data_IF_493820520246
#
_entry.id   IF_493820520246
#
_cell.length_a   1.000
_cell.length_b   1.000
_cell.length_c   1.000
_cell.angle_alpha   90.00
_cell.angle_beta   90.00
_cell.angle_gamma   90.00
#
_symmetry.space_group_name_H-M   'P 1'
#
loop_
_entity.id
_entity.type
_entity.pdbx_description
1 polymer ?
#
# COMPACT_ATOMS: atom_id res chain seq x y z
N UNK A 1 -19.50 13.71 28.69
CA UNK A 1 -19.84 12.94 27.30
C UNK A 1 -18.39 13.63 26.54
N UNK A 2 -18.35 12.36 25.76
CA UNK A 2 -16.77 12.45 24.82
C UNK A 2 -17.15 13.54 23.86
N UNK A 3 -16.86 14.95 24.14
CA UNK A 3 -17.15 16.08 22.74
C UNK A 3 -16.08 16.11 21.50
N UNK A 4 -16.61 16.40 20.11
CA UNK A 4 -15.99 16.48 19.14
C UNK A 4 -14.87 17.93 19.64
N UNK A 5 -13.37 17.52 19.25
CA UNK A 5 -12.57 18.68 19.30
C UNK A 5 -12.11 19.37 17.93
N UNK A 6 -13.67 20.41 17.71
CA UNK A 6 -13.64 21.21 16.78
C UNK A 6 -11.83 21.90 16.22
N UNK A 7 -10.68 22.18 16.90
CA UNK A 7 -9.58 22.65 16.82
C UNK A 7 -8.84 21.80 16.57
N UNK A 8 -8.83 20.29 16.68
CA UNK A 8 -7.54 19.32 16.77
C UNK A 8 -8.60 18.81 15.15
N UNK A 9 -9.60 18.80 14.56
CA UNK A 9 -10.43 18.65 13.19
C UNK A 9 -9.92 19.43 12.56
N UNK A 10 -9.74 21.03 12.60
CA UNK A 10 -9.81 21.79 11.81
C UNK A 10 -7.89 22.08 11.28
N UNK A 11 -7.27 21.72 12.29
CA UNK A 11 -5.76 21.41 12.38
C UNK A 11 -5.54 19.90 11.13
N UNK A 12 -6.22 19.23 11.47
CA UNK A 12 -5.87 18.01 10.84
C UNK A 12 -6.38 18.23 9.37
N UNK A 13 -7.30 18.87 9.09
CA UNK A 13 -7.82 19.24 7.86
C UNK A 13 -6.99 20.15 6.81
N UNK A 14 -6.52 21.23 7.65
CA UNK A 14 -5.63 21.88 7.22
C UNK A 14 -4.67 21.45 6.48
N UNK A 15 -3.97 20.28 7.26
CA UNK A 15 -2.70 19.76 6.88
C UNK A 15 -3.42 18.59 5.68
N UNK A 16 -4.55 18.31 5.40
CA UNK A 16 -4.48 17.08 4.43
C UNK A 16 -5.07 18.01 3.39
N UNK A 17 -5.61 19.06 2.97
CA UNK A 17 -5.18 19.88 1.71
C UNK A 17 -3.67 20.30 1.66
N UNK A 18 -2.85 20.95 2.68
CA UNK A 18 -1.59 20.87 2.19
C UNK A 18 -1.09 19.98 1.44
N UNK A 19 -1.06 18.81 2.29
CA UNK A 19 -0.34 17.60 1.51
C UNK A 19 -0.89 16.53 0.38
N UNK A 20 -2.03 17.09 0.22
CA UNK A 20 -3.19 16.28 -0.86
C UNK A 20 -2.41 17.96 -2.66
N UNK A 21 -2.32 19.23 -1.80
CA UNK A 21 -1.51 19.81 -2.82
C UNK A 21 0.09 19.60 -3.10
N UNK A 22 0.77 18.85 -2.09
CA UNK A 22 2.23 18.34 -2.20
C UNK A 22 1.88 17.44 -3.68
N UNK A 23 0.94 16.27 -3.05
CA UNK A 23 0.70 15.09 -3.68
C UNK A 23 0.54 15.26 -5.52
N UNK A 24 -0.28 16.34 -5.81
CA UNK A 24 -0.54 17.03 -6.96
C UNK A 24 0.53 18.07 -7.70
N UNK A 25 1.16 18.54 -6.57
CA UNK A 25 2.35 19.24 -7.55
C UNK A 25 3.68 18.27 -7.44
N UNK A 26 3.91 17.12 -6.81
CA UNK A 26 5.33 15.89 -7.32
C UNK A 26 4.29 15.02 -8.57
N UNK A 27 3.03 14.84 -8.59
CA UNK A 27 2.60 14.15 -9.79
C UNK A 27 2.95 15.36 -10.86
N UNK A 28 3.18 16.65 -11.07
CA UNK A 28 2.94 17.63 -12.30
C UNK A 28 4.29 18.06 -12.39
N UNK A 29 4.94 18.49 -11.11
CA UNK A 29 6.84 18.34 -11.50
C UNK A 29 7.59 17.84 -12.22
N UNK A 30 7.44 15.96 -11.39
CA UNK A 30 8.18 15.49 -11.51
C UNK A 30 7.92 13.69 -12.32
N UNK A 31 6.36 13.29 -11.98
CA UNK A 31 5.81 12.36 -12.56
C UNK A 31 5.30 12.44 -13.81
N UNK A 32 4.93 13.60 -14.38
CA UNK A 32 4.21 13.89 -15.64
C UNK A 32 5.44 14.14 -16.70
N UNK A 33 6.51 15.17 -16.49
CA UNK A 33 7.48 15.52 -17.89
C UNK A 33 7.88 13.93 -17.72
N UNK A 34 8.20 13.15 -17.05
CA UNK A 34 8.78 11.28 -16.72
C UNK A 34 7.86 11.04 -18.31
N UNK A 35 7.03 10.63 -17.61
CA UNK A 35 6.02 10.05 -18.53
C UNK A 35 5.60 10.48 -19.73
N UNK A 36 5.79 11.77 -20.08
CA UNK A 36 5.28 12.41 -21.23
C UNK A 36 6.75 12.26 -21.83
N UNK A 37 7.81 12.21 -21.61
CA UNK A 37 9.21 12.45 -22.17
C UNK A 37 9.14 10.10 -22.32
N UNK A 38 8.84 9.77 -21.73
CA UNK A 38 8.75 8.18 -22.38
C UNK A 38 8.32 7.95 -23.95
N UNK A 39 9.39 7.14 -24.45
CA UNK A 39 8.56 6.77 -25.75
C UNK A 39 7.75 5.22 -25.34
N UNK A 40 6.73 4.92 -25.87
CA UNK A 40 5.99 3.76 -25.78
C UNK A 40 6.76 2.52 -25.52
N UNK A 41 5.90 2.39 -24.32
CA UNK A 41 6.92 0.83 -23.63
C UNK A 41 7.33 -0.34 -24.41
N UNK A 42 6.77 0.02 -25.95
CA UNK A 42 6.96 -1.77 -26.52
C UNK A 42 7.64 -1.42 -27.66
N UNK A 43 8.62 0.36 -27.42
CA UNK A 43 9.55 0.27 -28.62
C UNK A 43 10.76 0.64 -28.02
N UNK A 44 11.11 0.65 -26.74
CA UNK A 44 12.19 1.32 -26.24
C UNK A 44 13.22 -0.54 -26.08
N UNK A 45 14.47 -0.06 -25.43
CA UNK A 45 15.75 -1.23 -25.13
C UNK A 45 15.00 -1.34 -23.86
N UNK A 46 15.60 -2.69 -23.21
CA UNK A 46 14.94 -3.05 -22.09
C UNK A 46 15.77 -2.51 -21.00
N UNK A 47 16.87 -1.55 -21.41
CA UNK A 47 18.10 -0.40 -20.57
C UNK A 47 16.98 0.89 -20.30
N UNK A 48 16.82 1.09 -21.05
CA UNK A 48 15.79 2.58 -21.42
C UNK A 48 14.78 2.17 -20.48
N UNK A 49 13.76 0.90 -20.53
CA UNK A 49 13.01 0.93 -19.45
C UNK A 49 13.60 0.87 -17.91
N UNK A 50 14.17 -0.22 -17.79
CA UNK A 50 15.01 0.13 -16.45
C UNK A 50 15.17 1.37 -16.16
N UNK A 51 16.21 2.17 -16.93
CA UNK A 51 16.14 3.74 -16.30
C UNK A 51 15.12 4.73 -16.19
N UNK A 52 13.99 4.33 -16.91
CA UNK A 52 12.84 5.01 -17.05
C UNK A 52 12.00 4.44 -15.24
N UNK A 53 12.00 3.33 -15.41
CA UNK A 53 11.27 2.95 -13.64
C UNK A 53 12.29 3.00 -12.69
N UNK A 54 13.60 3.80 -12.60
CA UNK A 54 14.71 3.99 -11.64
C UNK A 54 14.10 5.10 -11.46
N UNK A 55 13.65 6.01 -12.52
CA UNK A 55 13.55 7.28 -12.44
C UNK A 55 12.23 8.15 -11.80
N UNK A 56 11.26 7.08 -11.64
CA UNK A 56 10.17 6.93 -11.30
C UNK A 56 10.14 6.47 -10.14
N UNK A 57 10.73 5.68 -9.73
CA UNK A 57 10.46 4.98 -8.02
C UNK A 57 10.39 6.13 -7.42
N UNK A 58 11.34 7.07 -7.11
CA UNK A 58 11.58 7.43 -5.92
C UNK A 58 10.45 8.59 -6.05
N UNK A 59 9.62 9.21 -7.33
CA UNK A 59 8.78 10.30 -6.79
C UNK A 59 7.39 9.13 -6.18
N UNK A 60 7.35 7.70 -7.10
CA UNK A 60 6.62 7.11 -6.34
C UNK A 60 6.18 7.35 -5.40
N UNK A 61 7.38 6.55 -4.68
CA UNK A 61 7.21 6.22 -3.04
C UNK A 61 7.12 7.88 -2.18
N UNK A 62 7.59 8.65 -2.94
CA UNK A 62 6.92 10.10 -1.93
C UNK A 62 5.50 10.38 -2.01
N UNK A 63 4.75 9.76 -3.61
CA UNK A 63 3.23 10.02 -3.51
C UNK A 63 2.51 9.03 -2.39
N UNK A 64 3.13 8.06 -2.29
CA UNK A 64 2.34 6.79 -1.92
C UNK A 64 2.71 7.05 -0.72
N UNK A 65 3.90 7.86 0.25
CA UNK A 65 3.85 7.97 1.69
C UNK A 65 3.06 9.35 2.10
N UNK A 66 2.88 10.05 0.81
CA UNK A 66 2.02 11.17 1.33
C UNK A 66 0.44 10.87 1.49
N UNK A 67 0.50 9.97 0.31
CA UNK A 67 -1.17 8.98 0.37
C UNK A 67 -1.77 8.20 1.38
N UNK A 68 -0.30 7.77 1.87
CA UNK A 68 -0.65 6.95 3.44
C UNK A 68 -0.72 7.84 4.53
N UNK A 69 0.14 8.98 4.59
CA UNK A 69 -0.29 10.20 5.45
C UNK A 69 -1.73 10.75 5.81
N UNK A 70 -1.96 10.99 4.69
CA UNK A 70 -3.14 11.92 3.94
C UNK A 70 -4.86 11.11 4.38
N UNK A 71 -4.19 10.16 4.04
CA UNK A 71 -5.68 8.80 4.39
C UNK A 71 -5.32 7.90 5.71
N UNK A 72 -4.57 7.58 6.20
CA UNK A 72 -4.52 6.94 7.63
C UNK A 72 -4.62 7.83 8.37
N UNK A 73 -3.39 8.54 8.35
CA UNK A 73 -3.27 9.84 9.47
C UNK A 73 -4.14 10.69 9.73
N UNK A 74 -4.52 11.43 9.05
CA UNK A 74 -5.46 12.51 8.30
C UNK A 74 -6.99 12.08 8.61
N UNK A 75 -7.58 11.46 7.43
CA UNK A 75 -8.82 11.06 6.85
C UNK A 75 -9.35 10.54 7.75
N UNK A 76 -8.86 9.14 8.60
CA UNK A 76 -9.38 8.40 8.90
C UNK A 76 -9.42 8.75 10.57
N UNK A 77 -8.79 9.72 10.35
CA UNK A 77 -8.64 10.63 12.10
C UNK A 77 -9.25 11.36 12.42
N UNK A 78 -9.88 11.84 11.21
CA UNK A 78 -11.11 13.33 11.46
C UNK A 78 -12.30 12.78 11.06
N UNK A 79 -12.11 11.56 10.74
CA UNK A 79 -13.87 10.72 10.28
C UNK A 79 -13.88 10.24 11.65
N UNK A 80 -12.99 9.76 12.96
CA UNK A 80 -13.01 9.03 13.61
C UNK A 80 -13.34 10.18 14.87
N UNK A 81 -12.98 11.18 14.47
CA UNK A 81 -13.09 12.44 16.02
C UNK A 81 -14.33 12.86 15.68
N UNK A 82 -15.14 13.16 14.29
CA UNK A 82 -16.49 13.30 13.61
C UNK A 82 -17.60 11.94 14.21
N UNK A 83 -17.04 10.70 14.10
CA UNK A 83 -17.95 9.52 14.75
C UNK A 83 -18.38 9.08 16.21
N UNK A 84 -17.28 10.15 16.36
CA UNK A 84 -16.98 10.44 17.92
C UNK A 84 -16.46 8.48 18.04
N UNK A 85 -15.55 7.99 17.13
CA UNK A 85 -14.63 6.41 17.26
C UNK A 85 -13.81 6.78 18.11
N UNK A 86 -13.67 5.88 19.32
CA UNK A 86 -12.86 5.83 20.46
C UNK A 86 -11.44 4.84 19.92
N UNK A 87 -11.23 4.39 19.21
CA UNK A 87 -10.56 3.20 18.28
C UNK A 87 -9.85 3.87 17.14
N UNK A 88 -8.34 4.27 17.09
CA UNK A 88 -8.18 5.14 16.44
C UNK A 88 -6.69 4.05 15.88
N UNK A 89 -6.17 3.20 16.01
CA UNK A 89 -5.52 2.63 15.80
C UNK A 89 -5.50 1.61 14.38
N UNK A 90 -5.68 2.92 13.45
CA UNK A 90 -5.49 2.30 11.79
C UNK A 90 -4.23 1.80 10.93
N UNK A 91 -3.51 2.33 11.84
CA UNK A 91 -1.80 1.54 11.56
C UNK A 91 -1.16 1.38 12.43
N UNK A 92 0.22 0.40 12.57
CA UNK A 92 1.60 0.40 13.46
C UNK A 92 2.74 1.26 12.48
N UNK A 93 3.56 0.97 13.39
CA UNK A 93 5.06 1.06 13.34
C UNK A 93 5.72 0.55 11.90
N UNK A 94 4.97 0.51 11.24
CA UNK A 94 5.18 -0.40 10.08
C UNK A 94 6.43 -0.35 9.09
N UNK A 95 7.21 1.21 9.46
CA UNK A 95 8.70 1.04 8.60
C UNK A 95 9.57 1.02 9.67
N UNK A 96 9.40 0.52 10.84
CA UNK A 96 10.37 -0.76 11.57
C UNK A 96 9.81 -2.10 10.99
N UNK A 97 9.38 -2.68 10.84
CA UNK A 97 8.91 -3.90 10.35
C UNK A 97 9.87 -4.59 9.84
N UNK A 98 10.51 -5.47 10.45
CA UNK A 98 11.58 -6.68 9.95
C UNK A 98 11.39 -7.26 8.78
N UNK A 99 10.43 -7.57 8.64
CA UNK A 99 9.68 -8.79 7.54
C UNK A 99 8.44 -8.13 6.95
N UNK A 100 8.24 -8.58 5.72
CA UNK A 100 7.20 -8.02 4.55
C UNK A 100 5.95 -8.47 5.08
N UNK A 101 6.04 -10.31 5.60
CA UNK A 101 4.59 -10.07 6.67
C UNK A 101 3.81 -9.12 7.37
N UNK A 102 5.21 -9.28 8.31
CA UNK A 102 4.82 -7.76 9.35
C UNK A 102 4.87 -6.53 8.99
N UNK A 103 5.33 -6.00 8.02
CA UNK A 103 4.96 -4.90 7.18
C UNK A 103 2.92 -5.23 6.86
N UNK A 104 2.98 -6.16 6.35
CA UNK A 104 1.66 -6.47 6.03
C UNK A 104 0.58 -6.45 6.45
N UNK A 105 0.83 -6.65 7.94
CA UNK A 105 0.26 -6.72 8.86
C UNK A 105 -0.04 -5.53 9.75
N UNK A 106 1.01 -4.44 9.93
CA UNK A 106 1.18 -3.20 10.96
C UNK A 106 0.54 -2.11 9.54
N UNK A 107 0.34 -2.00 8.34
CA UNK A 107 0.35 -0.95 7.49
C UNK A 107 -1.22 0.14 8.00
N UNK A 108 -1.86 -1.56 7.60
CA UNK A 108 -3.61 -1.51 7.29
C UNK A 108 -4.35 -2.30 8.28
N UNK A 109 -4.19 -2.05 9.47
CA UNK A 109 -5.21 -2.78 10.60
C UNK A 109 -6.16 -2.80 10.21
N UNK A 110 -7.21 -1.87 9.90
CA UNK A 110 -8.99 -2.15 9.10
C UNK A 110 -8.92 -3.51 8.63
N UNK A 111 -8.22 -2.94 7.70
CA UNK A 111 -8.44 -4.44 6.45
C UNK A 111 -7.31 -5.68 6.97
N UNK A 112 -6.39 -5.63 7.48
CA UNK A 112 -5.89 -6.87 8.01
C UNK A 112 -6.71 -7.56 9.06
N UNK A 113 -7.27 -6.96 9.94
CA UNK A 113 -8.17 -7.68 10.89
C UNK A 113 -9.81 -8.17 10.36
N UNK A 114 -10.38 -7.13 9.00
CA UNK A 114 -11.05 -7.62 8.58
C UNK A 114 -10.76 -9.18 7.82
N UNK A 115 -9.26 -8.97 7.10
CA UNK A 115 -9.31 -10.45 6.66
C UNK A 115 -9.00 -11.73 7.09
N UNK A 116 -8.25 -11.45 8.41
CA UNK A 116 -7.75 -12.32 9.60
C UNK A 116 -9.05 -12.66 9.76
N UNK A 117 -10.06 -12.10 10.39
CA UNK A 117 -11.55 -12.33 10.57
C UNK A 117 -12.40 -12.95 9.74
N UNK A 118 -12.60 -12.70 8.83
CA UNK A 118 -13.42 -13.11 7.75
C UNK A 118 -13.13 -14.13 6.78
N UNK A 119 -11.84 -14.06 6.46
CA UNK A 119 -10.96 -14.86 5.43
C UNK A 119 -10.40 -16.32 6.47
N UNK A 120 -9.19 -15.66 6.77
CA UNK A 120 -8.40 -16.76 7.58
C UNK A 120 -8.84 -17.62 8.71
N UNK A 121 -9.69 -16.65 9.62
CA UNK A 121 -10.20 -17.30 10.50
C UNK A 121 -11.29 -18.80 10.01
N UNK A 122 -12.14 -18.22 9.42
CA UNK A 122 -13.11 -19.10 8.71
C UNK A 122 -12.84 -20.49 7.85
N UNK A 123 -11.45 -19.97 7.41
CA UNK A 123 -10.63 -20.82 6.08
C UNK A 123 -9.97 -22.12 7.72
N UNK A 124 -9.35 -21.80 8.33
CA UNK A 124 -8.84 -22.71 9.45
C UNK A 124 -9.62 -23.59 10.59
N UNK A 125 -11.06 -22.69 10.53
CA UNK A 125 -11.80 -23.46 11.38
C UNK A 125 -12.80 -24.43 10.27
N UNK A 126 -12.76 -24.47 9.20
CA UNK A 126 -12.92 -25.70 8.11
C UNK A 126 -12.17 -26.14 7.91
N UNK A 127 -11.28 -26.27 8.52
CA UNK A 127 -10.03 -27.52 8.29
C UNK A 127 -9.10 -27.33 6.94
N UNK A 128 -8.65 -26.36 6.28
CA UNK A 128 -8.00 -25.56 5.36
C UNK A 128 -6.63 -25.24 5.99
N UNK A 129 -5.58 -25.83 5.47
CA UNK A 129 -4.19 -26.08 5.95
C UNK A 129 -3.69 -24.46 5.63
N UNK A 130 -3.18 -24.18 6.89
CA UNK A 130 -2.26 -22.82 6.89
C UNK A 130 -1.79 -22.43 5.75
N UNK A 131 -1.31 -23.16 5.25
CA UNK A 131 -0.39 -22.03 3.45
C UNK A 131 -1.73 -21.47 2.90
N UNK A 132 -2.68 -22.79 2.52
CA UNK A 132 -3.73 -22.60 1.45
C UNK A 132 -4.90 -21.23 1.88
N UNK A 133 -4.68 -21.37 3.51
CA UNK A 133 -5.68 -20.02 3.95
C UNK A 133 -4.95 -18.44 3.87
N UNK A 134 -3.37 -18.65 3.86
CA UNK A 134 -2.86 -17.36 3.32
C UNK A 134 -2.95 -17.48 1.97
N UNK A 135 -2.76 -18.28 1.34
CA UNK A 135 -3.01 -17.98 -0.35
C UNK A 135 -4.40 -17.49 -0.72
N UNK A 136 -5.63 -18.37 -0.53
CA UNK A 136 -6.85 -16.95 -0.23
C UNK A 136 -6.62 -15.76 0.00
N UNK A 137 -6.35 -15.45 1.25
CA UNK A 137 -6.21 -14.12 1.77
C UNK A 137 -5.81 -13.14 0.69
N UNK A 138 -4.32 -14.05 0.14
CA UNK A 138 -3.83 -13.00 -0.66
C UNK A 138 -4.29 -13.10 -2.00
N UNK A 139 -4.83 -13.84 -2.32
CA UNK A 139 -5.94 -13.81 -3.89
C UNK A 139 -7.03 -13.19 -4.08
N UNK A 140 -7.74 -12.65 -2.32
CA UNK A 140 -9.33 -11.81 -2.30
C UNK A 140 -8.65 -10.42 -2.35
N UNK A 141 -7.35 -10.28 -1.43
CA UNK A 141 -6.57 -9.38 -1.84
C UNK A 141 -6.62 -8.44 -3.11
N UNK A 142 -5.66 -9.61 -3.99
CA UNK A 142 -5.46 -9.19 -5.19
C UNK A 142 -6.68 -8.92 -6.40
N UNK A 143 -7.45 -9.16 -5.90
CA UNK A 143 -8.88 -9.36 -6.94
C UNK A 143 -9.74 -8.14 -5.83
N UNK A 144 -9.68 -7.29 -4.81
CA UNK A 144 -9.91 -6.49 -5.30
C UNK A 144 -8.72 -5.19 -5.43
N UNK A 145 -7.93 -5.61 -4.93
CA UNK A 145 -6.70 -4.45 -5.78
C UNK A 145 -6.58 -3.86 -7.46
N UNK A 146 -7.27 -5.19 -8.23
CA UNK A 146 -7.08 -5.29 -9.85
C UNK A 146 -8.72 -4.46 -9.39
N UNK A 147 -9.87 -4.72 -8.61
CA UNK A 147 -11.37 -3.41 -9.38
C UNK A 147 -10.68 -2.25 -8.85
N UNK A 148 -10.18 -2.17 -7.69
CA UNK A 148 -10.05 -0.62 -7.27
C UNK A 148 -9.27 0.58 -8.27
N UNK A 149 -8.70 -0.43 -9.46
CA UNK A 149 -7.45 0.33 -10.37
C UNK A 149 -8.30 -0.02 -11.65
N UNK A 150 -8.76 -1.18 -12.00
CA UNK A 150 -9.75 -1.46 -12.95
C UNK A 150 -11.27 -0.85 -13.22
N UNK A 151 -11.79 -0.55 -12.37
CA UNK A 151 -12.86 -0.10 -12.43
C UNK A 151 -12.93 1.11 -12.55
N UNK A 152 -12.39 2.03 -11.79
CA UNK A 152 -11.76 3.70 -11.96
C UNK A 152 -10.97 4.00 -13.65
N UNK A 153 -10.17 3.20 -14.12
CA UNK A 153 -9.74 3.45 -15.40
C UNK A 153 -10.39 3.12 -16.28
N UNK A 154 -10.99 2.12 -16.14
CA UNK A 154 -12.20 1.13 -17.24
C UNK A 154 -11.08 0.73 -18.16
N UNK A 155 -9.96 0.13 -17.15
CA UNK A 155 -8.93 -1.05 -18.31
C UNK A 155 -8.44 -2.77 -17.15
N UNK A 156 -9.22 -3.29 -17.58
CA UNK A 156 -8.53 -4.57 -17.25
C UNK A 156 -7.65 -5.18 -17.74
N UNK A 157 -6.20 -5.13 -17.08
CA UNK A 157 -5.28 -5.50 -17.48
C UNK A 157 -4.34 -6.59 -16.66
N UNK A 158 -4.50 -6.87 -15.37
CA UNK A 158 -4.27 -7.61 -14.33
C UNK A 158 -2.64 -7.54 -14.03
N UNK A 159 -2.42 -6.26 -14.37
CA UNK A 159 -1.07 -6.23 -13.63
C UNK A 159 -0.66 -6.22 -12.21
N UNK A 160 -2.17 -5.58 -11.74
CA UNK A 160 -2.20 -5.31 -10.07
C UNK A 160 -2.45 -6.65 -9.23
N UNK A 161 -3.36 -7.35 -9.92
CA UNK A 161 -3.58 -8.58 -9.65
C UNK A 161 -1.97 -9.74 -9.34
N UNK A 162 -1.07 -9.72 -10.77
CA UNK A 162 -0.13 -10.59 -10.70
C UNK A 162 1.08 -9.66 -9.85
N UNK A 163 1.17 -8.77 -9.50
CA UNK A 163 1.98 -7.76 -8.81
C UNK A 163 2.14 -8.55 -7.56
N UNK A 164 0.86 -8.61 -7.22
CA UNK A 164 0.61 -9.31 -5.34
C UNK A 164 0.42 -10.39 -5.28
N UNK A 165 0.33 -11.18 -6.27
CA UNK A 165 0.35 -12.46 -6.19
C UNK A 165 1.78 -13.24 -5.85
N UNK A 166 2.69 -12.12 -7.34
CA UNK A 166 4.15 -12.54 -7.31
C UNK A 166 4.49 -12.67 -5.83
N UNK A 167 4.21 -11.56 -4.81
CA UNK A 167 4.29 -10.87 -3.86
C UNK A 167 4.61 -12.05 -2.38
N UNK A 168 3.50 -13.25 -2.75
CA UNK A 168 3.47 -14.64 -1.67
C UNK A 168 4.34 -15.49 -2.18
N UNK A 169 5.42 -15.58 -3.10
CA UNK A 169 6.54 -16.28 -3.50
C UNK A 169 7.75 -15.18 -3.10
N UNK A 170 7.82 -14.02 -3.16
CA UNK A 170 8.51 -13.16 -2.27
C UNK A 170 8.82 -13.84 -1.12
N UNK A 171 7.73 -14.01 -0.32
CA UNK A 171 7.65 -13.84 1.75
C UNK A 171 8.53 -15.26 1.25
N UNK A 172 8.44 -16.08 1.01
CA UNK A 172 9.03 -17.14 1.21
C UNK A 172 10.78 -17.38 0.65
N UNK A 173 10.53 -16.35 -0.42
CA UNK A 173 12.00 -16.22 -0.55
C UNK A 173 12.53 -15.73 0.26
N UNK A 174 11.98 -14.21 1.27
CA UNK A 174 13.18 -13.52 2.28
C UNK A 174 12.75 -14.38 3.49
N UNK A 175 12.28 -15.42 3.63
CA UNK A 175 12.19 -15.98 5.01
C UNK A 175 13.51 -16.54 4.98
N UNK A 176 13.56 -17.27 3.58
CA UNK A 176 15.37 -18.20 3.35
C UNK A 176 16.36 -17.15 3.46
N UNK A 177 16.17 -16.19 2.79
CA UNK A 177 17.48 -14.64 2.42
C UNK A 177 17.71 -14.62 4.17
N UNK A 178 16.93 -14.04 5.36
CA UNK A 178 16.50 -14.01 6.49
C UNK A 178 17.13 -14.55 7.34
N UNK A 179 18.04 -16.02 7.07
CA UNK A 179 18.43 -16.83 7.44
C UNK A 179 20.28 -16.81 7.15
N UNK A 180 20.30 -15.76 6.33
CA UNK A 180 21.74 -15.45 5.89
C UNK A 180 22.06 -14.11 5.79
N UNK A 181 21.69 -13.81 6.89
CA UNK A 181 22.37 -11.89 6.99
C UNK A 181 22.28 -10.75 5.93
N UNK A 182 21.65 -11.23 4.87
CA UNK A 182 21.44 -10.60 4.05
C UNK A 182 19.96 -9.76 4.23
N UNK A 183 19.79 -8.72 5.21
CA UNK A 183 18.72 -7.72 5.57
C UNK A 183 18.58 -6.83 4.29
N UNK A 184 17.29 -7.36 3.53
CA UNK A 184 16.44 -6.19 2.21
C UNK A 184 15.36 -5.99 3.37
N UNK A 185 16.01 -4.26 3.40
CA UNK A 185 14.91 -3.46 3.90
C UNK A 185 13.56 -3.64 2.73
N UNK A 186 12.59 -3.51 3.78
CA UNK A 186 11.08 -3.58 3.21
C UNK A 186 10.91 -2.17 2.77
N UNK A 187 11.51 -1.16 2.97
CA UNK A 187 11.65 -0.10 2.33
C UNK A 187 11.99 -0.09 0.81
N UNK A 188 12.93 -0.94 -0.12
CA UNK A 188 13.33 -1.82 -1.06
C UNK A 188 11.96 -2.34 -1.86
N UNK A 189 11.02 -2.84 -1.07
CA UNK A 189 9.81 -2.81 -2.12
C UNK A 189 9.01 -2.08 -2.87
N UNK A 190 9.33 -0.78 -2.10
CA UNK A 190 8.34 0.56 -2.23
C UNK A 190 8.98 1.07 -3.97
N UNK A 191 9.86 0.79 -3.92
CA UNK A 191 10.77 1.33 -5.05
C UNK A 191 11.14 0.19 -6.03
N UNK A 192 10.14 -0.53 -5.89
CA UNK A 192 10.27 -1.73 -7.08
C UNK A 192 9.23 -2.30 -7.82
N UNK A 193 8.35 -2.48 -6.28
CA UNK A 193 6.99 -3.16 -6.75
C UNK A 193 6.06 -2.09 -7.12
#
# INVERSE_FOLDING_TARGET
MPSVRKGCVFRRFIRLIIFTGLIGFIIEQYINPIVKNSQHPLKGNLLYALERVLKLSVPNLYVWLCMFYCFFHLWLNILAELLRFGDREFYKDWWNAKTVEEYWKMWNMPVHKWMVRHIYFPCLRNGIPKGLAIFIAFFVSAVFHELCIAVPCHIFKFWAFIGIMFQVRAFKFQLLLSQWTLRLDVTYIFLIG
#
